data_IF_757185848930
#
_entry.id   IF_757185848930
#
_cell.length_a   1.000
_cell.length_b   1.000
_cell.length_c   1.000
_cell.angle_alpha   90.00
_cell.angle_beta   90.00
_cell.angle_gamma   90.00
#
_symmetry.space_group_name_H-M   'P 1'
#
loop_
_entity.id
_entity.type
_entity.pdbx_description
1 polymer ?
#
# COMPACT_ATOMS: atom_id res chain seq x y z
N UNK A 1 6.01 7.50 -6.61
CA UNK A 1 7.13 6.77 -7.44
C UNK A 1 5.74 5.26 -7.28
N UNK A 2 5.91 4.77 -8.36
CA UNK A 2 5.38 3.31 -8.93
C UNK A 2 6.17 2.39 -8.37
N UNK A 3 5.46 0.84 -8.51
CA UNK A 3 6.51 -0.35 -7.89
C UNK A 3 7.33 -0.72 -9.15
N UNK A 4 6.76 -0.27 -10.84
CA UNK A 4 7.43 -0.30 -11.59
C UNK A 4 8.57 0.64 -11.49
N UNK A 5 8.51 1.71 -11.35
CA UNK A 5 9.55 2.59 -11.07
C UNK A 5 10.71 2.31 -9.72
N UNK A 6 10.42 1.65 -8.66
CA UNK A 6 11.09 1.17 -7.62
C UNK A 6 11.81 -0.46 -7.95
N UNK A 7 11.03 -0.86 -8.62
CA UNK A 7 11.85 -2.33 -9.66
C UNK A 7 12.97 -1.97 -10.72
N UNK A 8 12.61 -0.64 -11.36
CA UNK A 8 13.58 0.03 -12.04
C UNK A 8 14.99 0.21 -11.40
N UNK A 9 14.56 0.75 -10.50
CA UNK A 9 15.40 1.65 -9.49
C UNK A 9 16.48 0.50 -9.10
N UNK A 10 15.63 -0.83 -8.26
CA UNK A 10 16.36 -1.74 -7.54
C UNK A 10 17.62 -2.44 -8.98
N UNK A 11 16.75 -2.81 -10.19
CA UNK A 11 17.72 -3.30 -11.38
C UNK A 11 18.78 -2.88 -11.77
N UNK A 12 18.88 -1.35 -11.60
CA UNK A 12 19.81 -0.36 -12.25
C UNK A 12 20.55 -0.54 -10.66
N UNK A 13 20.15 -0.43 -9.62
CA UNK A 13 21.59 -0.17 -8.45
C UNK A 13 21.69 -1.52 -8.24
N UNK A 14 21.52 -2.94 -8.33
CA UNK A 14 21.66 -3.90 -7.93
C UNK A 14 22.63 -4.86 -9.63
N UNK A 15 22.80 -3.91 -10.69
CA UNK A 15 24.20 -4.45 -11.16
C UNK A 15 25.39 -4.39 -10.64
N UNK A 16 26.18 -5.50 -10.82
CA UNK A 16 27.27 -5.61 -10.17
C UNK A 16 28.36 -5.69 -11.26
N UNK A 17 28.92 -4.82 -11.11
CA UNK A 17 30.23 -4.60 -12.09
C UNK A 17 31.38 -5.70 -11.63
N UNK A 18 31.97 -6.58 -12.24
CA UNK A 18 32.62 -7.57 -11.59
C UNK A 18 34.44 -6.74 -11.34
N UNK A 19 34.45 -5.23 -11.76
CA UNK A 19 35.84 -4.35 -11.85
C UNK A 19 35.49 -3.99 -10.46
N UNK A 20 34.72 -3.66 -10.06
CA UNK A 20 34.21 -2.63 -8.91
C UNK A 20 34.12 -3.54 -7.83
N UNK A 21 34.26 -4.26 -7.48
CA UNK A 21 33.92 -5.23 -6.45
C UNK A 21 34.00 -4.15 -4.71
N UNK A 22 35.69 -3.71 -4.88
CA UNK A 22 35.55 -2.87 -3.75
C UNK A 22 34.75 -1.41 -3.68
N UNK A 23 34.31 -1.20 -4.66
CA UNK A 23 32.88 0.20 -5.28
C UNK A 23 31.68 -0.38 -4.57
N UNK A 24 31.58 -1.69 -4.64
CA UNK A 24 30.41 -2.58 -4.35
C UNK A 24 30.33 -2.59 -2.65
N UNK A 25 31.60 -2.37 -1.62
CA UNK A 25 31.41 -2.91 -0.37
C UNK A 25 30.78 -1.10 0.33
N UNK A 26 31.62 -0.51 -0.20
CA UNK A 26 30.69 0.60 0.18
C UNK A 26 29.62 1.08 -0.03
N UNK A 27 29.25 0.78 -1.48
CA UNK A 27 27.83 1.28 -1.99
C UNK A 27 26.52 0.55 -1.13
N UNK A 28 26.87 -0.51 -0.78
CA UNK A 28 25.90 -1.45 0.36
C UNK A 28 25.45 -0.59 1.28
N UNK A 29 25.71 0.23 2.37
CA UNK A 29 25.50 0.86 3.24
C UNK A 29 24.37 1.92 2.92
N UNK A 30 24.86 2.57 1.49
CA UNK A 30 24.13 3.66 0.67
C UNK A 30 22.58 3.36 0.34
N UNK A 31 22.78 1.73 -0.17
CA UNK A 31 21.70 1.27 -1.17
C UNK A 31 20.72 1.23 0.57
N UNK A 32 21.48 0.31 1.47
CA UNK A 32 20.69 0.16 2.46
C UNK A 32 19.71 1.49 2.74
N UNK A 33 20.31 2.43 3.01
CA UNK A 33 19.99 3.40 4.10
C UNK A 33 18.86 4.24 2.96
N UNK A 34 18.73 4.04 1.13
CA UNK A 34 18.07 4.89 0.31
C UNK A 34 16.53 3.80 0.28
N UNK A 35 16.71 2.45 0.18
CA UNK A 35 15.71 1.69 0.63
C UNK A 35 14.61 1.58 1.80
N UNK A 36 15.56 1.49 2.94
CA UNK A 36 15.03 2.21 4.27
C UNK A 36 14.08 2.95 4.08
N UNK A 37 14.62 4.19 3.70
CA UNK A 37 13.92 5.40 3.35
C UNK A 37 12.62 5.09 2.41
N UNK A 38 12.72 4.54 1.33
CA UNK A 38 11.29 4.36 0.84
C UNK A 38 10.47 3.33 1.51
N UNK A 39 11.28 2.37 2.24
CA UNK A 39 10.16 1.32 3.02
C UNK A 39 9.51 2.24 3.87
N UNK A 40 10.24 3.16 4.92
CA UNK A 40 9.34 4.22 6.03
C UNK A 40 8.61 5.02 5.38
N UNK A 41 8.90 5.70 4.07
CA UNK A 41 7.66 6.10 3.46
C UNK A 41 6.71 5.30 2.95
N UNK A 42 6.87 4.38 2.52
CA UNK A 42 5.55 3.64 1.97
C UNK A 42 5.01 2.90 2.82
N UNK A 43 5.57 2.52 4.00
CA UNK A 43 4.85 1.86 5.51
C UNK A 43 3.77 2.80 5.77
N UNK A 44 4.48 4.35 6.32
CA UNK A 44 3.19 5.25 6.41
C UNK A 44 2.02 5.85 5.66
N UNK A 45 2.30 5.24 4.64
CA UNK A 45 1.46 5.76 3.09
C UNK A 45 0.33 4.89 3.60
N UNK A 46 0.75 2.91 3.63
CA UNK A 46 -0.14 2.12 3.73
C UNK A 46 -0.94 2.19 4.81
N UNK A 47 -0.30 2.43 6.17
CA UNK A 47 -0.90 3.19 7.48
C UNK A 47 -2.23 4.06 7.45
N UNK A 48 -2.35 4.93 6.57
CA UNK A 48 -3.13 5.73 6.15
C UNK A 48 -4.13 5.23 5.24
N UNK A 49 -3.50 4.20 4.52
CA UNK A 49 -4.49 3.97 3.48
C UNK A 49 -5.32 2.79 4.24
N UNK A 50 -4.75 2.16 5.06
CA UNK A 50 -5.90 1.42 5.68
C UNK A 50 -6.73 2.17 6.86
N UNK A 51 -6.06 3.22 7.44
CA UNK A 51 -7.20 4.15 8.29
C UNK A 51 -8.36 4.94 7.22
N UNK A 52 -8.07 4.95 6.39
CA UNK A 52 -8.93 5.65 4.99
C UNK A 52 -9.89 4.57 4.85
N UNK A 53 -9.92 3.27 5.23
CA UNK A 53 -10.30 2.39 4.73
C UNK A 53 -11.04 2.18 5.38
N UNK A 54 -10.86 1.62 6.62
CA UNK A 54 -11.86 1.29 8.00
C UNK A 54 -12.79 2.97 8.19
N UNK A 55 -12.36 4.06 8.11
CA UNK A 55 -13.39 5.09 8.00
C UNK A 55 -14.61 5.25 6.67
N UNK A 56 -13.88 5.07 5.78
CA UNK A 56 -14.81 4.88 4.58
C UNK A 56 -16.09 4.06 5.23
N UNK A 57 -15.19 2.63 5.07
CA UNK A 57 -16.52 1.56 5.98
C UNK A 57 -16.81 1.74 6.55
N UNK A 58 -17.23 2.54 7.82
CA UNK A 58 -17.99 3.29 8.42
C UNK A 58 -19.04 3.87 8.06
N UNK A 59 -18.67 4.94 7.20
CA UNK A 59 -19.46 6.33 6.69
C UNK A 59 -20.06 5.13 5.59
N UNK A 60 -19.65 4.00 5.04
CA UNK A 60 -20.65 2.92 3.90
C UNK A 60 -21.99 2.60 5.05
N UNK A 61 -21.00 1.69 5.94
CA UNK A 61 -21.98 0.81 7.01
C UNK A 61 -23.30 1.87 7.50
N UNK A 62 -23.09 3.30 7.66
CA UNK A 62 -24.06 4.39 8.65
C UNK A 62 -24.66 4.63 7.04
N UNK A 63 -24.75 4.45 5.64
CA UNK A 63 -25.28 4.54 4.53
C UNK A 63 -26.12 3.67 4.21
N UNK A 64 -25.86 2.42 4.09
CA UNK A 64 -26.67 1.41 3.95
C UNK A 64 -27.07 0.93 5.03
N UNK A 65 -27.25 1.16 6.03
CA UNK A 65 -28.23 1.46 7.28
C UNK A 65 -29.42 2.07 7.81
N UNK A 66 -29.06 3.43 6.61
CA UNK A 66 -29.76 4.58 7.05
C UNK A 66 -29.29 5.69 7.78
N UNK A 67 -28.36 5.25 8.73
CA UNK A 67 -27.67 6.24 9.71
C UNK A 67 -27.07 7.11 9.44
N UNK A 68 -26.79 7.59 7.86
CA UNK A 68 -26.30 8.97 7.48
C UNK A 68 -26.89 9.61 7.61
N UNK A 69 -26.20 11.28 7.59
CA UNK A 69 -27.33 12.50 7.41
C UNK A 69 -27.87 12.89 6.56
N UNK A 70 -29.18 13.03 6.77
CA UNK A 70 -30.38 13.70 5.28
C UNK A 70 -29.46 14.23 4.30
N UNK A 71 -28.53 14.90 4.65
CA UNK A 71 -27.69 15.54 3.62
C UNK A 71 -27.45 14.62 2.29
N UNK A 72 -26.44 13.64 3.03
CA UNK A 72 -26.22 12.32 2.18
C UNK A 72 -26.72 11.59 1.21
N UNK A 73 -28.36 11.26 1.92
CA UNK A 73 -29.58 10.87 0.91
C UNK A 73 -30.25 11.79 -0.01
N UNK A 74 -29.80 13.15 0.79
CA UNK A 74 -30.23 14.43 -0.44
C UNK A 74 -29.37 14.10 -2.42
N UNK A 75 -28.07 13.83 -2.17
CA UNK A 75 -27.24 13.81 -2.92
C UNK A 75 -27.43 12.38 -3.67
N UNK A 76 -26.83 11.57 -2.64
CA UNK A 76 -27.29 9.92 -3.14
C UNK A 76 -28.04 9.04 -2.31
N UNK A 77 -29.43 9.37 -3.13
CA UNK A 77 -30.52 8.28 -2.39
C UNK A 77 -30.43 7.11 -2.54
N UNK A 78 -30.87 6.29 -1.14
CA UNK A 78 -31.10 5.21 -0.76
C UNK A 78 -31.99 4.22 -0.54
N UNK A 79 -32.86 3.98 -1.14
CA UNK A 79 -34.41 3.58 -0.49
C UNK A 79 -35.17 2.49 -0.26
N UNK A 80 -33.91 1.38 -0.35
CA UNK A 80 -33.88 0.26 -0.04
C UNK A 80 -33.41 0.02 1.36
N UNK A 81 -34.58 -0.80 2.04
CA UNK A 81 -34.04 -1.49 4.09
C UNK A 81 -33.78 -2.46 3.75
N UNK A 82 -32.27 -2.62 3.98
CA UNK A 82 -31.38 -3.93 3.94
C UNK A 82 -30.99 -4.41 5.54
N UNK A 83 -31.38 -5.78 5.36
CA UNK A 83 -31.47 -6.61 6.42
C UNK A 83 -30.33 -6.27 6.99
N UNK A 84 -30.22 -6.56 8.62
CA UNK A 84 -28.31 -6.39 9.15
C UNK A 84 -27.56 -7.29 8.73
N UNK A 85 -28.02 -8.66 7.71
CA UNK A 85 -27.09 -10.01 7.54
C UNK A 85 -27.17 -9.77 5.68
N UNK A 86 -27.53 -8.85 5.39
CA UNK A 86 -27.52 -8.51 4.09
C UNK A 86 -26.60 -6.91 3.85
N UNK A 87 -26.22 -6.60 4.37
CA UNK A 87 -25.79 -5.64 4.69
C UNK A 87 -24.18 -5.52 3.80
N UNK A 88 -23.21 -6.56 4.54
CA UNK A 88 -21.91 -6.93 3.62
C UNK A 88 -22.15 -7.33 2.15
N UNK A 89 -23.75 -7.40 1.14
CA UNK A 89 -23.71 -7.57 -0.36
C UNK A 89 -23.42 -6.57 -0.62
N UNK A 90 -23.86 -5.43 0.01
CA UNK A 90 -24.22 -4.15 -0.20
C UNK A 90 -22.28 -3.34 -0.41
N UNK A 91 -21.59 -3.38 0.71
CA UNK A 91 -20.68 -3.09 0.81
C UNK A 91 -19.71 -3.68 0.11
N UNK A 92 -19.44 -4.96 0.24
CA UNK A 92 -18.38 -5.85 -0.58
C UNK A 92 -18.55 -5.54 -2.21
N UNK A 93 -19.72 -5.11 -2.49
CA UNK A 93 -19.51 -4.33 -4.05
C UNK A 93 -19.90 -3.21 -4.22
N UNK A 94 -19.45 -1.91 -3.16
CA UNK A 94 -19.61 -0.65 -3.04
C UNK A 94 -18.16 -0.25 -3.63
N UNK A 95 -18.18 0.51 -4.91
CA UNK A 95 -17.05 0.70 -5.56
C UNK A 95 -16.00 1.51 -4.98
N UNK A 96 -16.18 2.37 -4.47
CA UNK A 96 -15.03 3.25 -3.30
C UNK A 96 -14.72 2.53 -2.37
N UNK A 97 -15.52 1.63 -1.56
CA UNK A 97 -14.72 0.75 -0.76
C UNK A 97 -13.86 -0.08 -1.92
N UNK A 98 -13.78 -0.76 -2.53
CA UNK A 98 -13.23 -1.70 -3.90
C UNK A 98 -11.73 -0.89 -4.02
N UNK A 99 -11.84 0.20 -4.14
CA UNK A 99 -10.90 1.22 -4.61
C UNK A 99 -10.31 1.57 -3.53
N UNK A 100 -10.49 1.45 -2.26
CA UNK A 100 -9.96 2.17 -1.17
C UNK A 100 -9.06 0.86 -0.68
N UNK A 101 -9.44 -0.25 -0.76
CA UNK A 101 -8.91 -1.22 -0.81
C UNK A 101 -7.60 -1.71 -1.32
N UNK A 102 -8.26 -1.72 -2.75
CA UNK A 102 -6.94 -1.38 -4.16
C UNK A 102 -5.90 -0.68 -3.70
N UNK A 103 -6.10 0.13 -2.89
CA UNK A 103 -5.21 1.30 -2.82
C UNK A 103 -4.35 0.69 -1.58
N UNK A 104 -4.60 0.59 -0.57
CA UNK A 104 -3.96 -0.42 0.63
C UNK A 104 -3.69 -1.51 0.05
N UNK A 105 -4.40 -2.23 -1.25
CA UNK A 105 -3.16 -3.89 -1.35
C UNK A 105 -2.23 -3.53 -2.19
N UNK A 106 -2.43 -2.47 -3.04
CA UNK A 106 -1.28 -1.96 -3.61
C UNK A 106 0.17 -1.33 -2.95
N UNK A 107 -0.50 -0.40 -2.06
CA UNK A 107 0.84 0.21 -1.24
C UNK A 107 1.21 -1.31 -0.37
N UNK A 108 0.65 -1.97 0.16
CA UNK A 108 1.04 -3.40 0.78
C UNK A 108 2.18 -4.19 -0.07
N UNK A 109 1.57 -4.21 -1.40
CA UNK A 109 2.81 -4.91 -2.41
C UNK A 109 4.17 -3.88 -2.27
N UNK A 110 4.01 -2.60 -2.39
CA UNK A 110 5.03 -2.32 -2.27
C UNK A 110 6.14 -2.27 -1.19
N UNK A 111 5.54 -2.06 0.32
CA UNK A 111 6.18 -2.64 1.12
C UNK A 111 6.53 -3.50 1.57
N UNK A 112 6.11 -4.56 0.81
CA UNK A 112 6.32 -6.39 0.78
C UNK A 112 7.64 -6.04 -0.21
N UNK A 113 7.97 -5.94 -1.41
CA UNK A 113 8.79 -5.98 -2.43
C UNK A 113 10.04 -5.04 -1.35
N UNK A 114 9.70 -3.86 -0.70
CA UNK A 114 11.28 -3.09 -0.32
C UNK A 114 11.60 -4.11 0.97
N UNK A 115 10.61 -4.97 1.72
CA UNK A 115 11.41 -5.75 2.53
C UNK A 115 11.88 -6.85 2.03
N UNK A 116 11.93 -7.48 0.71
CA UNK A 116 12.61 -8.53 0.30
C UNK A 116 13.95 -7.64 -0.43
N UNK A 117 13.80 -6.37 -1.02
CA UNK A 117 14.94 -5.72 -1.40
C UNK A 117 15.96 -5.19 -0.09
N UNK A 118 15.56 -4.59 0.86
CA UNK A 118 16.31 -4.60 2.41
C UNK A 118 17.17 -6.01 2.77
N UNK A 119 16.09 -7.37 2.52
CA UNK A 119 16.74 -8.53 3.12
C UNK A 119 17.97 -8.97 1.82
N UNK A 120 17.72 -8.45 0.62
CA UNK A 120 18.99 -8.72 -0.57
C UNK A 120 20.15 -7.73 -0.36
N UNK A 121 19.84 -6.80 0.07
CA UNK A 121 21.30 -5.77 0.66
C UNK A 121 21.93 -6.65 1.82
N UNK A 122 20.97 -7.53 2.57
CA UNK A 122 21.59 -7.58 3.91
C UNK A 122 22.35 -9.23 3.63
N UNK A 123 21.83 -10.11 2.57
CA UNK A 123 22.45 -11.34 2.09
C UNK A 123 23.98 -10.84 0.91
N UNK A 124 23.93 -9.80 0.69
CA UNK A 124 24.90 -9.15 0.23
C UNK A 124 25.86 -8.88 1.11
N UNK A 125 26.22 -8.32 2.28
CA UNK A 125 26.79 -8.16 2.90
C UNK A 125 27.53 -9.24 3.68
N UNK A 126 27.02 -10.01 3.66
CA UNK A 126 27.19 -11.68 4.12
C UNK A 126 28.39 -12.40 2.45
N UNK A 127 28.17 -11.89 1.32
CA UNK A 127 28.71 -12.38 0.45
C UNK A 127 30.03 -11.44 -0.58
N UNK A 128 29.85 -10.77 0.10
CA UNK A 128 31.32 -9.79 -0.16
C UNK A 128 32.28 -9.86 0.96
#
# INVERSE_FOLDING_TARGET
MTLEELQQQVDKDFKLDDTELDTESVKIPLLHNKYLQHFNKFSLLLKKAEYDYKTLQRHKWEYYTGKSDPSVYAEKPFDLKVLKADVHIYMDSDEELQKADQKAAYLKQVVTYLEQVLRSINNRTFLI
#
